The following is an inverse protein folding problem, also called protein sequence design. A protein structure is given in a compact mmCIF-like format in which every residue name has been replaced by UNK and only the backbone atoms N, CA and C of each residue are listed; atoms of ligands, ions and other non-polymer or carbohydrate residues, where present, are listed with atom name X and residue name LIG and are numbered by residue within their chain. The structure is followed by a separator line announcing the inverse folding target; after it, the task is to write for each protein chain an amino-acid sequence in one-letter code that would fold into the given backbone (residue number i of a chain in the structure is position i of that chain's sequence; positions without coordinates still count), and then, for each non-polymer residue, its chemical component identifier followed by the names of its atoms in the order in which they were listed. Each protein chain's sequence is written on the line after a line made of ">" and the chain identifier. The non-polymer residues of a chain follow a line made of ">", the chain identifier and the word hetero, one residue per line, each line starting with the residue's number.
data_IF_916362050010
#
_entry.id   IF_916362050010
#
_cell.length_a   1.000
_cell.length_b   1.000
_cell.length_c   1.000
_cell.angle_alpha   90.00
_cell.angle_beta   90.00
_cell.angle_gamma   90.00
#
_symmetry.space_group_name_H-M   'P 1'
#
loop_
_entity.id
_entity.type
_entity.pdbx_description
1 polymer ?
#
# COMPACT_ATOMS: atom_id res chain seq x y z
N UNK A 1 -16.87 -9.51 -7.64
CA UNK A 1 -15.20 -9.81 -8.38
C UNK A 1 -15.34 -10.41 -7.19
N UNK A 2 -14.46 -11.72 -7.21
CA UNK A 2 -14.05 -12.52 -5.68
C UNK A 2 -12.82 -12.07 -5.42
N UNK A 3 -12.96 -11.05 -4.63
CA UNK A 3 -11.71 -10.88 -3.53
C UNK A 3 -10.60 -11.92 -3.05
N UNK A 4 -11.06 -13.39 -2.99
CA UNK A 4 -11.14 -14.44 -2.16
C UNK A 4 -9.66 -15.01 -2.58
N UNK A 5 -9.20 -14.40 -3.99
CA UNK A 5 -7.99 -15.21 -4.70
C UNK A 5 -6.29 -14.35 -4.29
N UNK A 6 -5.53 -14.50 -3.38
CA UNK A 6 -4.25 -14.27 -3.27
C UNK A 6 -4.09 -13.32 -4.70
N UNK A 7 -3.49 -11.98 -4.56
CA UNK A 7 -3.54 -11.08 -5.48
C UNK A 7 -1.78 -12.05 -6.40
N UNK A 8 -1.89 -11.18 -7.66
CA UNK A 8 -1.07 -11.88 -8.86
C UNK A 8 -0.01 -11.31 -8.21
N UNK A 9 -0.02 -10.13 -7.67
CA UNK A 9 1.31 -9.77 -7.48
C UNK A 9 1.74 -10.14 -6.24
N UNK A 10 0.99 -11.18 -5.29
CA UNK A 10 2.06 -12.12 -4.08
C UNK A 10 2.53 -12.91 -4.45
N UNK A 11 3.10 -12.69 -6.19
CA UNK A 11 3.68 -14.16 -6.47
C UNK A 11 5.02 -13.29 -7.18
N UNK A 12 4.78 -12.18 -7.30
CA UNK A 12 6.02 -11.49 -8.70
C UNK A 12 7.56 -11.89 -7.48
N UNK A 13 8.40 -11.89 -8.35
CA UNK A 13 9.77 -11.83 -7.97
C UNK A 13 10.37 -10.86 -6.58
N UNK A 14 9.50 -9.64 -7.54
CA UNK A 14 10.19 -8.30 -6.41
C UNK A 14 9.76 -8.37 -5.22
N UNK A 15 8.60 -9.52 -4.98
CA UNK A 15 7.86 -9.52 -3.11
C UNK A 15 8.89 -10.95 -2.59
N UNK A 16 9.26 -11.59 -3.54
CA UNK A 16 9.61 -12.98 -2.77
C UNK A 16 10.24 -12.80 -1.73
N UNK A 17 11.15 -11.92 -0.99
CA UNK A 17 11.76 -12.00 -0.24
C UNK A 17 11.16 -10.94 0.67
N UNK A 18 9.75 -10.77 0.64
CA UNK A 18 9.22 -9.63 1.36
C UNK A 18 8.60 -10.70 2.56
N UNK A 19 9.13 -10.96 3.86
CA UNK A 19 8.02 -11.97 4.75
C UNK A 19 6.40 -11.69 4.32
N UNK A 20 5.52 -13.05 4.11
CA UNK A 20 4.32 -13.01 4.21
C UNK A 20 3.33 -12.57 4.74
N UNK A 21 3.94 -12.15 6.05
CA UNK A 21 2.91 -11.45 6.89
C UNK A 21 2.74 -9.51 6.65
N UNK A 22 4.03 -9.27 5.89
CA UNK A 22 3.77 -7.60 5.22
C UNK A 22 3.25 -7.80 3.92
N UNK A 23 2.82 -8.66 3.30
CA UNK A 23 1.88 -9.28 1.87
C UNK A 23 0.73 -9.44 2.40
N UNK A 24 0.53 -9.83 3.08
CA UNK A 24 -0.76 -10.31 4.08
C UNK A 24 -1.30 -8.73 4.05
N UNK A 25 -0.74 -8.46 5.07
CA UNK A 25 -1.20 -6.90 5.75
C UNK A 25 -1.43 -5.96 4.26
N UNK A 26 -0.78 -5.88 3.10
CA UNK A 26 -0.96 -5.02 2.35
C UNK A 26 -2.11 -5.48 1.03
N UNK A 27 -2.22 -7.03 0.73
CA UNK A 27 -3.10 -7.22 0.76
C UNK A 27 -4.64 -7.34 1.42
N UNK A 28 -4.47 -6.71 2.31
CA UNK A 28 -5.22 -6.95 3.44
C UNK A 28 -5.82 -5.08 3.07
N UNK A 29 -5.05 -4.53 3.11
CA UNK A 29 -4.96 -2.61 2.85
C UNK A 29 -5.30 -2.68 1.52
N UNK A 30 -5.10 -3.22 0.66
CA UNK A 30 -5.37 -2.96 -1.03
C UNK A 30 -6.68 -3.16 -1.04
N UNK A 31 -7.18 -4.86 -0.58
CA UNK A 31 -8.29 -5.38 -0.59
C UNK A 31 -9.54 -4.44 0.03
N UNK A 32 -9.32 -3.83 1.04
CA UNK A 32 -10.14 -3.14 1.71
C UNK A 32 -10.43 -1.33 1.20
N UNK A 33 -8.73 -0.64 0.65
CA UNK A 33 -9.06 0.48 -0.06
C UNK A 33 -9.64 0.15 -1.26
N UNK A 34 -9.86 -0.96 -2.06
CA UNK A 34 -10.18 -1.07 -3.35
C UNK A 34 -11.53 -0.29 -3.88
N UNK A 35 -12.15 0.81 -4.79
CA UNK A 35 -12.84 1.64 -5.08
C UNK A 35 -13.06 2.51 -3.78
N UNK A 36 -12.61 2.83 -2.56
CA UNK A 36 -12.64 3.66 -1.40
C UNK A 36 -11.52 5.16 -1.85
N UNK A 37 -12.70 6.12 -1.75
CA UNK A 37 -12.30 7.44 -1.10
C UNK A 37 -11.31 7.59 -0.88
N UNK A 38 -9.73 8.36 -1.20
CA UNK A 38 -8.44 8.82 -1.20
C UNK A 38 -8.49 9.24 0.32
N UNK A 39 -9.85 9.60 1.02
CA UNK A 39 -9.96 10.01 2.63
C UNK A 39 -10.22 8.89 3.54
N UNK A 40 -10.87 8.09 2.89
CA UNK A 40 -10.99 6.49 3.90
C UNK A 40 -10.03 5.52 3.36
N UNK A 41 -9.15 5.39 2.19
CA UNK A 41 -8.17 5.16 2.22
C UNK A 41 -7.09 5.43 3.01
N UNK A 42 -7.18 6.78 3.64
CA UNK A 42 -6.33 7.41 4.82
C UNK A 42 -6.33 6.96 5.99
N UNK A 43 -7.98 6.68 6.23
CA UNK A 43 -8.85 6.59 7.61
C UNK A 43 -8.43 5.14 7.70
N UNK A 44 -8.76 4.13 6.52
CA UNK A 44 -7.90 2.67 7.13
C UNK A 44 -6.01 2.62 7.09
N UNK A 45 -5.56 3.31 6.16
CA UNK A 45 -3.85 3.55 6.29
C UNK A 45 -3.60 3.71 7.48
N UNK A 46 -4.04 5.05 8.19
CA UNK A 46 -3.29 5.31 9.62
C UNK A 46 -3.72 3.87 10.68
N UNK A 47 -4.70 3.41 10.80
CA UNK A 47 -4.69 2.32 12.20
C UNK A 47 -3.96 1.70 11.74
N UNK A 48 -4.08 0.87 10.05
CA UNK A 48 -3.32 -0.38 10.24
C UNK A 48 -1.72 -0.03 9.89
N UNK A 49 -0.93 1.06 9.96
CA UNK A 49 0.03 1.48 9.82
C UNK A 49 0.50 1.77 11.38
N UNK A 50 -0.31 1.78 12.20
CA UNK A 50 -0.07 1.92 13.80
C UNK A 50 -0.04 0.36 14.67
N UNK A 51 -1.06 -0.24 13.58
CA UNK A 51 -0.80 -1.84 14.33
C UNK A 51 0.41 -2.48 13.87
N UNK A 52 0.39 -2.12 12.40
CA UNK A 52 1.88 -2.88 11.94
C UNK A 52 3.22 -2.42 12.18
N UNK A 53 3.06 -1.00 13.20
CA UNK A 53 4.20 -0.80 13.90
C UNK A 53 4.54 -1.30 15.07
N UNK A 54 3.50 -1.79 16.12
CA UNK A 54 3.10 -2.26 16.77
C UNK A 54 3.69 -3.90 16.80
N UNK A 55 2.75 -5.12 15.60
CA UNK A 55 3.57 -6.13 15.53
C UNK A 55 4.67 -5.77 14.57
N UNK A 56 5.49 -5.01 14.83
CA UNK A 56 7.25 -4.82 14.28
C UNK A 56 7.18 -5.52 12.81
N UNK A 57 6.29 -5.24 12.18
CA UNK A 57 5.43 -5.48 10.93
C UNK A 57 6.04 -3.55 10.29
N UNK A 58 7.56 -3.56 10.13
CA UNK A 58 7.68 -2.58 9.71
C UNK A 58 8.32 -2.45 8.30
N UNK A 59 8.08 -1.92 7.20
CA UNK A 59 8.47 -2.09 5.61
C UNK A 59 9.90 -1.26 5.44
N UNK A 60 10.84 -1.93 5.20
CA UNK A 60 11.89 -1.15 4.54
C UNK A 60 11.53 -0.62 3.56
N UNK A 61 12.06 1.00 2.96
CA UNK A 61 11.67 1.73 1.62
C UNK A 61 12.15 0.64 0.98
N UNK A 62 12.69 -0.55 0.73
CA UNK A 62 12.95 -1.40 -0.78
C UNK A 62 11.65 -2.09 -0.69
N UNK A 63 11.05 -3.16 0.60
CA UNK A 63 10.20 -4.08 0.46
C UNK A 63 8.96 -2.64 0.04
N UNK A 64 9.11 -1.85 0.59
CA UNK A 64 7.50 -0.62 0.34
C UNK A 64 7.51 -0.70 -1.32
N UNK A 65 8.96 -0.02 -1.99
CA UNK A 65 9.27 -0.26 -3.23
C UNK A 65 8.52 -1.31 -4.16
N UNK A 66 8.93 -2.16 -3.64
CA UNK A 66 9.04 -3.81 -4.35
C UNK A 66 7.56 -4.10 -4.04
N UNK A 67 6.68 -3.89 -3.43
CA UNK A 67 5.63 -4.27 -3.35
C UNK A 67 4.69 -3.36 -4.33
N UNK A 68 4.79 -2.30 -4.01
CA UNK A 68 3.93 -1.07 -4.98
C UNK A 68 4.26 -1.39 -6.12
N UNK A 69 5.70 -1.69 -6.43
CA UNK A 69 5.85 -1.68 -8.35
C UNK A 69 5.12 -3.13 -8.56
N UNK A 70 5.53 -4.32 -7.80
CA UNK A 70 4.47 -5.10 -8.05
C UNK A 70 3.00 -5.34 -8.21
N UNK A 71 2.27 -4.38 -7.23
CA UNK A 71 0.83 -4.14 -7.15
C UNK A 71 0.81 -3.29 -8.13
N UNK A 72 1.39 -2.18 -8.69
CA UNK A 72 1.13 -1.01 -10.09
C UNK A 72 1.63 -1.98 -11.62
N UNK A 73 2.29 -3.30 -10.89
CA UNK A 73 2.35 -4.62 -12.65
C UNK A 73 1.03 -4.97 -12.99
N UNK A 74 0.61 -5.78 -11.42
CA UNK A 74 -0.80 -6.64 -11.48
C UNK A 74 -1.64 -5.61 -11.38
N UNK A 75 -2.30 -4.20 -11.27
CA UNK A 75 -3.16 -3.68 -10.93
C UNK A 75 -3.43 -2.94 -11.52
N UNK A 76 -5.15 -2.37 -12.01
CA UNK A 76 -5.50 -1.57 -13.33
C UNK A 76 -5.08 -0.32 -13.07
N UNK A 77 -5.08 0.66 -14.56
CA UNK A 77 -4.04 1.56 -14.46
C UNK A 77 -5.18 2.67 -13.55
N UNK A 78 -6.72 2.59 -13.13
CA UNK A 78 -7.77 3.15 -12.96
C UNK A 78 -7.09 3.32 -11.39
N UNK A 79 -6.59 2.15 -10.79
CA UNK A 79 -5.79 1.89 -9.14
C UNK A 79 -4.38 2.62 -9.09
N UNK A 80 -4.07 2.53 -10.05
CA UNK A 80 -2.48 2.68 -10.04
C UNK A 80 -1.93 4.33 -9.89
N UNK A 81 -3.12 5.09 -10.76
CA UNK A 81 -3.42 6.03 -10.21
C UNK A 81 -3.81 6.31 -9.28
N UNK A 82 -4.87 5.77 -8.78
CA UNK A 82 -5.53 6.19 -7.05
C UNK A 82 -3.97 6.21 -6.43
N UNK A 83 -3.17 5.59 -6.30
CA UNK A 83 -2.13 5.11 -5.49
C UNK A 83 -1.32 6.09 -5.64
N UNK A 84 -0.95 6.06 -6.59
CA UNK A 84 0.50 7.03 -7.31
C UNK A 84 -0.31 8.83 -6.70
N UNK A 85 -1.84 9.08 -6.58
CA UNK A 85 -2.44 10.20 -6.25
C UNK A 85 -2.42 10.82 -4.47
N UNK A 86 -2.21 9.42 -4.22
CA UNK A 86 -2.28 9.31 -2.66
C UNK A 86 -0.55 9.83 -2.17
N UNK A 87 0.69 9.27 -2.79
CA UNK A 87 1.98 9.21 -2.79
C UNK A 87 2.46 10.52 -2.72
N UNK A 88 2.31 10.96 -4.01
CA UNK A 88 2.76 11.88 -4.69
C UNK A 88 2.00 12.83 -3.28
N UNK A 89 0.41 13.20 -2.90
CA UNK A 89 0.17 14.09 -2.27
C UNK A 89 0.97 13.87 -0.71
N UNK A 90 0.75 13.14 0.06
CA UNK A 90 1.50 13.01 0.89
C UNK A 90 3.29 13.21 0.86
N UNK A 91 3.67 12.81 -0.26
CA UNK A 91 5.07 13.43 -0.56
C UNK A 91 4.83 15.36 -0.48
N UNK A 92 3.96 15.82 -1.03
CA UNK A 92 3.81 17.47 -1.17
C UNK A 92 3.02 18.02 0.41
N UNK A 93 2.63 16.80 1.47
CA UNK A 93 2.07 17.91 2.18
C UNK A 93 3.06 17.53 3.32
N UNK A 94 4.53 16.68 3.57
CA UNK A 94 5.59 17.02 4.22
C UNK A 94 6.60 18.50 3.94
N UNK A 95 5.68 19.19 2.97
CA UNK A 95 6.46 20.46 2.47
C UNK A 95 5.79 21.52 2.45
N UNK A 96 5.17 21.59 3.14
CA UNK A 96 4.22 22.62 3.81
C UNK A 96 4.08 23.12 5.19
N UNK A 97 3.98 22.39 6.01
CA UNK A 97 4.33 22.06 7.50
C UNK A 97 5.70 22.97 7.67
N UNK A 98 6.92 23.56 6.62
CA UNK A 98 7.82 23.91 7.43
C UNK A 98 7.70 25.38 6.97
N UNK A 99 6.66 26.21 6.78
CA UNK A 99 6.52 27.57 6.63
C UNK A 99 5.14 27.89 7.49
N UNK A 100 4.92 27.85 8.64
CA UNK A 100 3.90 28.25 9.34
C UNK A 100 4.33 29.03 11.00
#
# INVERSE_FOLDING_TARGET
>A
MDYSKTPLWMQDDLVKDIPREKLDFLSKLFAQGHGKSQKEMMALLMPAMRKAKQEHLTFTPQEMQAAITAIKKYSTESELRQIENILEKSRSQKNNSRQA
#
